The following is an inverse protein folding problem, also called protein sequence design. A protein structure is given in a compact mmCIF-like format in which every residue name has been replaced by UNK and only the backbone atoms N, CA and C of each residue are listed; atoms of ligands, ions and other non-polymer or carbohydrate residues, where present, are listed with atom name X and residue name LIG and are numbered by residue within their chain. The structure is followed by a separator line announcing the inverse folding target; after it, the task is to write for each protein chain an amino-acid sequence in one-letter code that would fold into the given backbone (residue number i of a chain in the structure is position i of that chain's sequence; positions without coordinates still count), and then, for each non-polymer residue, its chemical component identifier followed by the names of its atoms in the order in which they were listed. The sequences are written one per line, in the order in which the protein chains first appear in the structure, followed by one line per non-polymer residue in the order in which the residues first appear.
data_IF_362293902711
#
_entry.id   IF_362293902711
#
_cell.length_a   1.000
_cell.length_b   1.000
_cell.length_c   1.000
_cell.angle_alpha   90.00
_cell.angle_beta   90.00
_cell.angle_gamma   90.00
#
_symmetry.space_group_name_H-M   'P 1'
#
loop_
_entity.id
_entity.type
_entity.pdbx_description
1 polymer ?
#
# COMPACT_ATOMS: atom_id res chain seq x y z
N UNK A 1 -71.38 -18.65 6.80
CA UNK A 1 -71.39 -17.25 7.67
C UNK A 1 -70.57 -16.73 6.64
N UNK A 2 -71.01 -15.45 5.88
CA UNK A 2 -70.39 -14.60 5.17
C UNK A 2 -70.37 -13.29 6.08
N UNK A 3 -69.04 -13.03 6.48
CA UNK A 3 -68.74 -11.68 7.26
C UNK A 3 -68.86 -10.73 6.43
N UNK A 4 -68.81 -10.32 5.57
CA UNK A 4 -68.70 -9.31 4.46
C UNK A 4 -69.19 -7.89 4.68
N UNK A 5 -70.51 -8.20 5.52
CA UNK A 5 -71.80 -7.52 5.73
C UNK A 5 -71.37 -6.35 7.39
N UNK A 6 -70.02 -6.98 7.99
CA UNK A 6 -69.79 -6.49 8.78
C UNK A 6 -68.00 -6.00 9.04
N UNK A 7 -67.97 -5.57 7.51
CA UNK A 7 -66.56 -5.36 7.44
C UNK A 7 -65.22 -6.36 8.62
N UNK A 8 -66.30 -7.59 8.58
CA UNK A 8 -65.35 -8.58 9.37
C UNK A 8 -64.81 -9.84 8.99
N UNK A 9 -63.49 -10.37 9.34
CA UNK A 9 -63.39 -11.90 9.16
C UNK A 9 -63.71 -13.02 9.72
N UNK A 10 -63.54 -14.52 9.69
CA UNK A 10 -63.99 -15.32 10.27
C UNK A 10 -62.88 -15.65 10.73
N UNK A 11 -62.67 -15.71 12.03
CA UNK A 11 -61.76 -16.04 13.21
C UNK A 11 -62.63 -17.16 13.94
N UNK A 12 -61.67 -18.30 14.56
CA UNK A 12 -62.21 -19.44 15.05
C UNK A 12 -63.73 -19.61 14.89
N UNK A 13 -64.45 -19.86 13.90
CA UNK A 13 -65.84 -19.75 13.69
C UNK A 13 -67.00 -18.66 14.06
N UNK A 14 -66.33 -17.64 14.32
CA UNK A 14 -67.36 -16.08 14.40
C UNK A 14 -66.57 -14.84 13.94
N UNK A 15 -67.64 -14.29 13.02
CA UNK A 15 -67.36 -12.84 12.66
C UNK A 15 -66.25 -11.62 13.63
N UNK A 16 -65.30 -11.70 13.27
CA UNK A 16 -65.02 -10.43 14.54
C UNK A 16 -64.38 -9.12 13.41
N UNK A 17 -64.96 -7.80 13.45
CA UNK A 17 -64.68 -6.96 12.86
C UNK A 17 -63.08 -6.42 13.19
N UNK A 18 -62.55 -6.35 12.17
CA UNK A 18 -61.43 -6.34 12.09
C UNK A 18 -60.43 -4.58 12.11
N UNK A 19 -61.11 -4.31 13.29
CA UNK A 19 -60.67 -3.05 13.75
C UNK A 19 -59.20 -3.13 14.59
N UNK A 20 -57.91 -2.51 14.39
CA UNK A 20 -56.95 -2.04 14.55
C UNK A 20 -56.83 -0.89 15.62
N UNK A 21 -56.18 -0.95 16.47
CA UNK A 21 -56.26 0.21 17.68
C UNK A 21 -54.68 -0.22 18.56
N UNK A 22 -53.98 0.54 19.03
CA UNK A 22 -53.22 0.41 20.47
C UNK A 22 -53.46 -0.72 21.37
N UNK A 23 -54.81 -1.17 21.66
CA UNK A 23 -54.85 -1.72 22.45
C UNK A 23 -55.42 -3.17 21.69
N UNK A 24 -55.50 -3.16 20.38
CA UNK A 24 -56.17 -4.58 20.00
C UNK A 24 -55.52 -4.65 18.42
N UNK A 25 -54.23 -5.42 18.32
CA UNK A 25 -53.11 -5.46 17.38
C UNK A 25 -53.79 -6.27 16.26
N UNK A 26 -53.19 -6.67 15.18
CA UNK A 26 -53.81 -7.15 13.89
C UNK A 26 -53.00 -9.10 14.23
N UNK A 27 -53.33 -9.81 13.12
CA UNK A 27 -52.21 -11.06 12.86
C UNK A 27 -51.03 -10.75 13.12
N UNK A 28 -50.21 -12.07 13.10
CA UNK A 28 -49.03 -12.02 12.63
C UNK A 28 -48.73 -11.52 11.52
N UNK A 29 -49.42 -11.88 10.03
CA UNK A 29 -49.28 -11.34 8.93
C UNK A 29 -50.25 -10.30 8.47
N UNK A 30 -50.61 -9.34 8.73
CA UNK A 30 -51.17 -7.92 9.06
C UNK A 30 -50.79 -6.97 9.63
N UNK A 31 -51.40 -5.70 8.46
CA UNK A 31 -50.57 -4.13 9.18
C UNK A 31 -51.95 -3.71 9.42
N UNK A 32 -51.67 -2.98 10.55
CA UNK A 32 -52.70 -1.72 10.86
C UNK A 32 -52.88 -0.65 9.51
N UNK A 33 -53.87 -0.15 9.18
CA UNK A 33 -54.17 1.08 8.45
C UNK A 33 -55.56 1.65 8.88
N UNK A 34 -55.43 3.02 8.79
CA UNK A 34 -57.03 3.41 8.77
C UNK A 34 -57.45 2.90 9.85
N UNK A 35 -57.27 2.03 11.26
CA UNK A 35 -57.61 1.52 12.17
C UNK A 35 -58.47 0.28 11.57
N UNK A 36 -58.37 -0.18 10.18
CA UNK A 36 -58.77 -1.50 9.98
C UNK A 36 -57.52 -2.29 9.66
N UNK A 37 -57.40 -4.08 9.46
CA UNK A 37 -56.09 -4.74 9.23
C UNK A 37 -56.09 -5.13 7.64
N UNK A 38 -54.99 -5.27 7.33
CA UNK A 38 -54.36 -5.52 5.49
C UNK A 38 -53.65 -6.70 6.10
N UNK A 39 -53.62 -7.60 4.85
CA UNK A 39 -52.54 -8.59 4.69
C UNK A 39 -51.31 -7.71 3.96
N UNK A 40 -50.14 -8.51 5.04
CA UNK A 40 -48.92 -8.10 4.59
C UNK A 40 -48.74 -8.73 3.16
N UNK A 41 -49.27 -9.53 3.01
CA UNK A 41 -48.88 -10.35 1.04
C UNK A 41 -50.22 -10.22 0.15
N UNK A 42 -50.04 -9.93 -1.15
CA UNK A 42 -51.04 -10.08 -2.18
C UNK A 42 -50.87 -11.27 -2.32
N UNK A 43 -51.86 -11.72 -3.49
CA UNK A 43 -51.14 -12.75 -4.51
C UNK A 43 -49.94 -12.72 -5.50
N UNK A 44 -49.68 -11.63 -5.62
CA UNK A 44 -48.58 -11.42 -6.58
C UNK A 44 -47.24 -11.63 -5.61
N UNK A 45 -47.69 -11.82 -4.31
CA UNK A 45 -45.95 -11.84 -3.79
C UNK A 45 -46.65 -11.28 -1.88
N UNK A 46 -45.13 -11.40 -1.06
CA UNK A 46 -45.33 -10.27 0.46
C UNK A 46 -44.91 -8.85 -0.34
N UNK A 47 -45.35 -7.99 0.42
CA UNK A 47 -45.62 -6.43 0.01
C UNK A 47 -43.83 -5.90 1.03
N UNK A 48 -43.75 -4.86 0.70
CA UNK A 48 -42.77 -4.35 1.20
C UNK A 48 -42.84 -3.92 2.91
N UNK A 49 -41.80 -3.88 3.66
CA UNK A 49 -41.90 -3.63 4.96
C UNK A 49 -42.93 -2.11 5.54
N UNK A 50 -43.83 -2.37 6.23
CA UNK A 50 -44.55 -1.26 5.79
C UNK A 50 -45.86 -0.76 5.01
N UNK A 51 -45.78 -1.75 4.48
CA UNK A 51 -47.20 -1.84 2.98
C UNK A 51 -48.26 -2.77 3.56
N UNK A 52 -49.53 -2.34 3.28
CA UNK A 52 -50.61 -2.92 3.04
C UNK A 52 -51.10 -3.59 1.81
N UNK A 53 -51.31 -5.35 1.53
CA UNK A 53 -52.08 -5.30 0.62
C UNK A 53 -53.46 -4.54 0.19
N UNK A 54 -53.62 -4.08 -0.85
CA UNK A 54 -55.12 -3.19 -0.73
C UNK A 54 -55.10 -3.61 -2.52
N UNK A 55 -56.28 -4.05 -2.36
CA UNK A 55 -57.21 -4.50 -3.54
C UNK A 55 -56.07 -5.17 -4.89
N UNK A 56 -55.19 -5.79 -4.15
CA UNK A 56 -53.93 -6.62 -4.95
C UNK A 56 -53.02 -6.05 -5.03
N UNK A 57 -52.71 -4.82 -4.64
CA UNK A 57 -51.63 -3.49 -5.14
C UNK A 57 -50.88 -3.35 -3.15
N UNK A 58 -49.59 -3.42 -3.13
CA UNK A 58 -48.92 -3.17 -1.90
C UNK A 58 -49.01 -1.80 -2.19
N UNK A 59 -49.56 -1.37 -0.95
CA UNK A 59 -49.71 0.23 -0.72
C UNK A 59 -49.07 0.43 0.74
N UNK A 60 -47.99 1.94 0.83
CA UNK A 60 -47.69 1.87 2.05
C UNK A 60 -48.63 2.02 2.85
N UNK A 61 -48.41 1.71 4.33
CA UNK A 61 -49.72 1.91 5.03
C UNK A 61 -50.69 2.61 5.85
N UNK A 62 -49.56 4.02 5.82
CA UNK A 62 -49.81 5.87 5.83
C UNK A 62 -50.63 5.64 4.57
N UNK A 63 -50.40 5.63 3.52
CA UNK A 63 -50.89 6.09 1.85
C UNK A 63 -52.30 4.61 1.81
N UNK A 64 -53.15 4.04 2.55
CA UNK A 64 -54.39 3.61 2.68
C UNK A 64 -55.22 4.37 2.93
N UNK A 65 -56.03 4.52 1.82
CA UNK A 65 -57.86 5.59 1.64
C UNK A 65 -56.82 6.77 1.49
N UNK A 66 -55.58 7.04 1.42
CA UNK A 66 -55.36 8.33 0.85
C UNK A 66 -55.59 8.60 -0.76
N UNK A 67 -56.12 9.80 -1.39
CA UNK A 67 -56.43 9.96 -2.27
C UNK A 67 -56.35 11.17 -3.26
N UNK A 68 -54.59 10.88 -3.79
CA UNK A 68 -53.99 11.94 -4.45
C UNK A 68 -54.76 12.15 -5.88
N UNK A 69 -53.96 13.43 -6.63
CA UNK A 69 -54.38 13.41 -7.88
C UNK A 69 -53.27 12.29 -8.77
N UNK A 70 -53.82 11.05 -8.70
CA UNK A 70 -52.98 10.21 -9.54
C UNK A 70 -52.43 10.41 -10.85
N UNK A 71 -52.71 11.36 -11.94
CA UNK A 71 -51.90 12.14 -12.89
C UNK A 71 -50.49 12.77 -12.26
N UNK A 72 -50.60 13.66 -11.28
CA UNK A 72 -49.20 14.58 -11.27
C UNK A 72 -49.46 14.29 -9.84
N UNK A 73 -49.41 13.53 -9.02
CA UNK A 73 -49.23 13.40 -7.48
C UNK A 73 -49.00 11.54 -7.08
N UNK A 74 -48.17 11.53 -6.51
CA UNK A 74 -48.57 10.18 -5.26
C UNK A 74 -47.94 10.58 -4.08
N UNK A 75 -48.60 9.35 -3.15
CA UNK A 75 -48.41 9.13 -1.71
C UNK A 75 -47.55 8.50 -1.26
N UNK A 76 -46.64 9.43 -0.19
CA UNK A 76 -45.75 8.79 0.66
C UNK A 76 -45.85 9.30 1.83
N UNK A 77 -45.84 8.43 3.17
CA UNK A 77 -45.97 8.99 4.60
C UNK A 77 -47.51 9.17 4.85
N UNK A 78 -48.67 9.08 3.92
CA UNK A 78 -49.88 9.26 4.35
C UNK A 78 -50.33 11.20 3.70
N UNK A 79 -49.03 11.63 3.01
CA UNK A 79 -48.87 12.88 2.24
C UNK A 79 -48.87 12.64 0.95
N UNK A 80 -49.79 13.38 0.36
CA UNK A 80 -49.79 13.86 -2.10
C UNK A 80 -48.56 14.88 -1.59
N UNK A 81 -47.43 13.95 -2.45
CA UNK A 81 -46.54 15.04 -3.16
C UNK A 81 -46.82 15.07 -4.88
N UNK A 82 -46.42 15.98 -5.69
CA UNK A 82 -45.60 16.14 -6.94
C UNK A 82 -44.79 15.18 -7.51
N UNK A 83 -45.20 14.57 -8.54
CA UNK A 83 -43.93 13.91 -8.90
C UNK A 83 -43.08 14.33 -9.82
N UNK A 84 -42.77 15.71 -9.88
CA UNK A 84 -41.98 16.67 -10.49
C UNK A 84 -42.18 17.95 -10.19
N UNK A 85 -40.98 18.65 -10.21
CA UNK A 85 -40.64 20.02 -9.48
C UNK A 85 -41.15 20.72 -10.54
N UNK A 86 -41.30 22.55 -10.47
CA UNK A 86 -41.33 23.55 -11.22
C UNK A 86 -40.80 23.49 -12.73
N UNK A 87 -39.37 23.07 -12.17
CA UNK A 87 -38.40 23.66 -12.79
C UNK A 87 -37.26 21.80 -13.31
N UNK A 88 -38.08 20.90 -12.82
CA UNK A 88 -36.85 19.77 -13.00
C UNK A 88 -38.34 18.25 -13.06
N UNK A 89 -38.38 17.40 -13.87
CA UNK A 89 -38.91 16.40 -13.50
C UNK A 89 -38.29 15.50 -12.42
N UNK A 90 -38.87 14.49 -11.13
CA UNK A 90 -37.85 14.06 -10.56
C UNK A 90 -37.91 11.94 -10.74
N UNK A 91 -38.17 12.11 -12.45
CA UNK A 91 -37.96 10.48 -12.73
C UNK A 91 -39.26 9.30 -12.03
N UNK A 92 -38.84 8.41 -11.88
CA UNK A 92 -39.84 6.99 -11.70
C UNK A 92 -39.29 7.11 -10.08
N UNK A 93 -38.96 7.45 -9.44
CA UNK A 93 -38.63 7.27 -7.79
C UNK A 93 -38.83 8.69 -7.11
N UNK A 94 -38.05 9.35 -7.43
CA UNK A 94 -37.96 10.94 -6.84
C UNK A 94 -39.88 11.48 -6.85
N UNK A 95 -39.79 12.35 -5.53
CA UNK A 95 -40.94 13.50 -5.48
C UNK A 95 -40.97 14.53 -5.24
N UNK A 96 -41.39 15.58 -5.53
CA UNK A 96 -41.38 16.98 -5.66
C UNK A 96 -41.65 17.36 -3.79
N UNK A 97 -40.47 17.70 -3.27
CA UNK A 97 -40.68 18.43 -1.94
C UNK A 97 -39.77 19.55 -1.66
N UNK A 98 -40.28 20.82 -1.54
CA UNK A 98 -40.22 21.91 -1.48
C UNK A 98 -39.01 22.29 -2.26
N UNK A 99 -39.27 22.08 -3.63
CA UNK A 99 -38.85 22.56 -4.94
C UNK A 99 -37.58 21.80 -5.11
N UNK A 100 -37.33 20.62 -4.48
CA UNK A 100 -36.42 19.63 -4.64
C UNK A 100 -37.02 18.11 -5.12
N UNK A 101 -36.09 17.58 -5.90
CA UNK A 101 -36.69 16.15 -6.34
C UNK A 101 -35.83 15.11 -5.03
N UNK A 102 -36.90 14.84 -4.15
CA UNK A 102 -36.40 13.81 -3.27
C UNK A 102 -36.69 12.08 -3.30
N UNK A 103 -35.70 11.52 -3.28
CA UNK A 103 -36.30 9.71 -3.07
C UNK A 103 -37.77 9.25 -2.30
N UNK A 104 -38.94 8.51 -2.87
CA UNK A 104 -40.19 8.58 -2.49
C UNK A 104 -39.86 7.84 -1.00
N UNK A 105 -38.89 7.19 -0.87
CA UNK A 105 -38.98 6.50 0.78
C UNK A 105 -38.10 7.77 1.97
N UNK A 106 -37.47 8.66 0.73
CA UNK A 106 -36.69 9.69 1.75
C UNK A 106 -37.29 10.71 2.18
N UNK A 107 -38.69 11.17 1.53
CA UNK A 107 -39.64 12.59 1.97
C UNK A 107 -39.56 12.43 3.28
N UNK A 108 -39.23 13.67 3.91
CA UNK A 108 -39.66 14.20 5.72
C UNK A 108 -38.64 13.20 6.50
N UNK A 109 -37.86 12.53 5.93
CA UNK A 109 -36.78 11.74 6.61
C UNK A 109 -35.59 12.62 6.98
N UNK A 110 -35.70 12.86 8.48
CA UNK A 110 -34.65 14.13 8.32
C UNK A 110 -33.27 13.28 9.53
N UNK A 111 -32.46 12.92 8.60
CA UNK A 111 -31.12 12.24 9.14
C UNK A 111 -29.70 13.19 10.03
N UNK A 112 -29.32 12.76 10.87
CA UNK A 112 -28.72 13.38 11.28
C UNK A 112 -27.21 13.98 10.92
N UNK A 113 -26.61 14.96 10.88
CA UNK A 113 -25.22 15.63 10.12
C UNK A 113 -24.65 14.15 10.14
N UNK A 114 -23.45 13.96 9.43
CA UNK A 114 -22.99 13.20 8.55
C UNK A 114 -23.89 12.07 7.70
N UNK A 115 -24.84 11.97 7.38
CA UNK A 115 -26.05 11.23 7.07
C UNK A 115 -26.85 11.49 5.55
N UNK A 116 -26.95 10.81 5.33
CA UNK A 116 -27.60 11.27 3.96
C UNK A 116 -28.99 9.79 4.10
N UNK A 117 -30.16 10.03 3.15
CA UNK A 117 -30.73 8.89 3.61
C UNK A 117 -31.29 8.34 2.08
N UNK A 118 -31.04 6.76 2.29
CA UNK A 118 -30.90 5.75 1.09
C UNK A 118 -31.66 4.69 1.45
N UNK A 119 -32.88 4.69 0.20
CA UNK A 119 -34.17 3.50 0.89
C UNK A 119 -35.21 3.59 2.03
N UNK A 120 -35.19 4.60 2.33
CA UNK A 120 -35.90 5.47 3.95
C UNK A 120 -35.29 5.08 4.97
N UNK A 121 -33.76 5.00 4.80
CA UNK A 121 -32.90 4.93 5.97
C UNK A 121 -31.62 5.40 6.13
N UNK A 122 -31.42 6.13 7.19
CA UNK A 122 -30.35 7.18 7.11
C UNK A 122 -29.01 6.86 7.17
N UNK A 123 -28.23 6.42 6.45
CA UNK A 123 -26.54 5.97 6.21
C UNK A 123 -25.60 7.20 6.48
N UNK A 124 -24.79 6.74 6.78
CA UNK A 124 -23.66 7.78 6.66
C UNK A 124 -23.02 7.77 4.96
N UNK A 125 -22.74 9.50 5.41
CA UNK A 125 -21.99 9.56 4.01
C UNK A 125 -20.55 8.98 3.82
N UNK A 126 -20.23 9.06 2.33
CA UNK A 126 -18.91 8.04 2.44
C UNK A 126 -17.70 8.70 3.00
N UNK A 127 -17.33 9.73 3.53
CA UNK A 127 -16.06 10.66 4.17
C UNK A 127 -16.71 10.45 6.09
N UNK A 128 -18.08 10.70 5.86
CA UNK A 128 -18.63 10.76 7.09
C UNK A 128 -18.67 11.93 7.84
N UNK A 129 -18.30 12.56 8.73
CA UNK A 129 -18.16 14.04 9.50
C UNK A 129 -17.05 14.94 8.50
N UNK A 130 -16.18 14.27 7.09
CA UNK A 130 -15.38 15.08 6.86
C UNK A 130 -15.11 14.76 5.37
N UNK A 131 -15.27 15.44 4.30
CA UNK A 131 -15.13 15.24 3.04
C UNK A 131 -14.05 14.67 2.42
N UNK A 132 -13.71 13.75 2.07
CA UNK A 132 -12.55 12.60 1.58
C UNK A 132 -12.32 12.42 -0.05
N UNK A 133 -13.02 13.15 -0.54
CA UNK A 133 -13.31 12.94 -2.10
C UNK A 133 -13.04 14.00 -3.16
N UNK A 134 -12.32 14.98 -2.61
CA UNK A 134 -12.36 16.68 -2.74
C UNK A 134 -12.36 16.73 -4.17
N UNK A 135 -12.67 16.36 -5.19
CA UNK A 135 -12.64 16.62 -6.56
C UNK A 135 -13.67 15.46 -7.53
N UNK A 136 -14.46 14.97 -6.54
CA UNK A 136 -15.39 13.95 -7.85
C UNK A 136 -17.06 14.59 -7.47
N UNK A 137 -17.06 15.63 -7.28
CA UNK A 137 -17.95 16.35 -7.39
C UNK A 137 -19.39 16.42 -6.26
N UNK A 138 -19.65 15.38 -5.46
CA UNK A 138 -20.10 15.42 -4.53
C UNK A 138 -19.85 15.47 -3.53
N UNK A 139 -20.59 15.53 -2.00
CA UNK A 139 -21.25 16.34 -0.78
C UNK A 139 -21.04 14.27 0.34
N UNK A 140 -20.03 14.37 0.36
CA UNK A 140 -19.47 12.79 0.92
C UNK A 140 -19.65 13.27 2.35
N UNK A 141 -19.54 14.16 3.15
CA UNK A 141 -20.11 14.18 5.17
C UNK A 141 -21.46 14.85 4.52
N UNK A 142 -22.10 15.31 3.63
CA UNK A 142 -23.64 16.30 3.42
C UNK A 142 -23.68 17.05 4.30
N UNK A 143 -22.49 18.14 4.39
CA UNK A 143 -23.19 19.29 4.81
C UNK A 143 -23.61 20.64 4.08
N UNK A 144 -23.72 20.25 2.41
CA UNK A 144 -24.16 21.22 1.60
C UNK A 144 -23.53 21.92 0.67
N UNK A 145 -21.81 21.47 1.17
CA UNK A 145 -20.73 22.18 0.12
C UNK A 145 -20.09 21.23 -0.68
N UNK A 146 -19.53 20.88 -1.59
CA UNK A 146 -19.24 19.87 -2.32
C UNK A 146 -17.27 20.06 -2.44
N UNK A 147 -16.85 19.10 -3.07
CA UNK A 147 -14.82 19.50 -3.14
C UNK A 147 -14.48 20.58 -2.34
N UNK A 148 -13.51 21.44 -3.00
CA UNK A 148 -12.93 22.38 -2.40
C UNK A 148 -13.45 23.29 -2.24
N UNK A 149 -14.85 23.48 -2.19
CA UNK A 149 -16.20 24.34 -1.93
C UNK A 149 -15.83 24.21 0.03
N UNK A 150 -15.66 22.83 0.07
CA UNK A 150 -15.98 22.17 1.19
C UNK A 150 -14.33 23.10 2.51
N UNK A 151 -15.00 23.66 3.28
CA UNK A 151 -13.33 24.04 4.99
C UNK A 151 -13.18 22.72 4.73
N UNK A 152 -12.95 21.39 4.52
CA UNK A 152 -12.48 20.01 5.34
C UNK A 152 -11.66 19.77 4.14
N UNK A 153 -11.43 19.74 3.10
CA UNK A 153 -10.52 19.64 1.88
C UNK A 153 -9.82 20.60 1.67
N UNK A 154 -9.35 21.79 2.69
CA UNK A 154 -8.62 22.76 2.40
C UNK A 154 -6.96 21.62 2.67
N UNK A 155 -6.32 22.21 1.64
CA UNK A 155 -5.11 21.49 1.49
C UNK A 155 -5.16 19.67 1.51
N UNK A 156 -6.28 19.38 0.61
CA UNK A 156 -6.19 18.10 0.39
C UNK A 156 -6.19 17.87 -1.14
N UNK A 157 -5.79 17.45 -1.73
CA UNK A 157 -5.99 16.74 -3.72
C UNK A 157 -7.24 16.73 -4.37
N UNK A 158 -7.31 17.58 -4.95
CA UNK A 158 -8.90 17.53 -5.79
C UNK A 158 -8.97 16.92 -7.24
N UNK A 159 -7.42 16.43 -7.35
CA UNK A 159 -7.23 15.86 -8.87
C UNK A 159 -5.60 15.82 -8.94
N UNK A 160 -5.42 15.10 -10.21
CA UNK A 160 -4.17 15.14 -10.60
C UNK A 160 -3.40 16.80 -10.40
N UNK A 161 -2.30 16.91 -9.42
CA UNK A 161 -1.33 17.89 -9.50
C UNK A 161 -2.22 19.35 -9.11
N UNK A 162 -2.90 19.13 -8.13
CA UNK A 162 -4.49 20.03 -7.88
C UNK A 162 -4.39 19.85 -6.48
N UNK A 163 -4.81 20.64 -5.38
CA UNK A 163 -5.18 21.07 -3.97
C UNK A 163 -6.20 22.19 -3.84
N UNK A 164 -6.63 21.99 -3.33
CA UNK A 164 -8.08 22.82 -2.60
C UNK A 164 -7.60 24.17 -1.58
N UNK A 165 -7.16 25.02 -2.08
CA UNK A 165 -6.79 26.54 -1.69
C UNK A 165 -7.93 27.31 -2.39
N UNK A 166 -8.03 28.76 -1.32
CA UNK A 166 -9.42 29.49 -1.40
C UNK A 166 -10.74 28.85 -2.09
N UNK A 167 -10.93 28.29 -1.13
CA UNK A 167 -12.59 27.44 -1.25
C UNK A 167 -12.40 26.92 -3.18
N UNK A 168 -11.43 26.37 -3.53
CA UNK A 168 -11.07 26.14 -5.05
C UNK A 168 -10.33 25.09 -5.43
N UNK A 169 -9.82 24.34 -6.89
CA UNK A 169 -9.60 23.17 -7.01
C UNK A 169 -7.75 24.32 -7.64
N UNK A 170 -6.95 24.41 -6.95
CA UNK A 170 -5.78 25.16 -7.14
C UNK A 170 -4.62 24.35 -7.74
N UNK A 171 -3.51 24.65 -8.95
CA UNK A 171 -2.48 23.66 -9.31
C UNK A 171 -1.55 23.98 -7.73
N UNK A 172 -0.75 22.62 -7.89
CA UNK A 172 0.09 22.30 -6.40
C UNK A 172 1.25 23.51 -6.92
N UNK A 173 1.15 23.61 -5.27
CA UNK A 173 2.13 25.27 -5.97
C UNK A 173 3.82 24.74 -4.53
N UNK A 174 5.09 24.43 -5.58
CA UNK A 174 6.26 24.34 -5.22
C UNK A 174 7.42 25.11 -4.51
N UNK A 175 6.82 26.29 -3.44
CA UNK A 175 6.62 27.32 -2.80
C UNK A 175 5.93 27.92 -2.08
N UNK A 176 4.58 27.16 -1.37
CA UNK A 176 4.28 27.39 0.02
C UNK A 176 4.20 26.90 1.31
N UNK A 177 5.04 26.12 1.66
CA UNK A 177 5.54 24.97 2.43
C UNK A 177 4.89 24.07 2.97
N UNK A 178 3.91 23.80 1.63
CA UNK A 178 2.69 22.40 2.04
C UNK A 178 3.69 20.98 1.31
N UNK A 179 3.32 19.94 1.45
CA UNK A 179 3.63 18.67 0.77
C UNK A 179 2.01 18.56 0.24
N UNK A 180 2.11 18.62 -1.04
CA UNK A 180 0.65 18.59 -2.10
C UNK A 180 1.18 18.37 -3.52
N UNK A 181 -0.33 17.94 -3.62
CA UNK A 181 -0.25 17.66 -5.21
C UNK A 181 0.87 16.41 -5.65
N UNK A 182 1.55 16.05 -6.30
CA UNK A 182 2.43 15.01 -6.56
C UNK A 182 3.90 14.67 -5.60
N UNK A 183 3.69 15.88 -5.01
CA UNK A 183 5.32 16.15 -4.45
C UNK A 183 5.40 14.75 -2.93
N UNK A 184 7.32 14.99 -3.19
CA UNK A 184 7.31 13.77 -2.56
C UNK A 184 8.50 14.47 -0.85
N UNK A 185 8.56 15.49 -0.61
CA UNK A 185 8.52 16.80 0.24
C UNK A 185 7.96 18.19 0.48
N UNK A 186 7.86 18.92 1.25
CA UNK A 186 6.98 19.81 1.13
C UNK A 186 8.39 20.69 0.09
N UNK A 187 7.27 21.40 -1.21
CA UNK A 187 7.46 21.95 -2.39
C UNK A 187 8.52 21.57 -2.97
N UNK A 188 8.47 20.32 -3.03
CA UNK A 188 9.57 19.66 -3.64
C UNK A 188 9.40 18.01 -4.42
N UNK A 189 10.24 17.55 -5.16
CA UNK A 189 10.16 16.39 -5.61
C UNK A 189 8.91 16.15 -7.13
N UNK A 190 8.14 15.42 -7.13
CA UNK A 190 7.06 14.42 -8.02
C UNK A 190 7.79 14.87 -9.80
N UNK A 191 6.97 14.76 -10.14
CA UNK A 191 6.95 15.37 -11.84
C UNK A 191 6.84 17.20 -12.19
N UNK A 192 6.46 17.90 -11.32
CA UNK A 192 5.93 19.16 -11.42
C UNK A 192 7.46 19.95 -10.62
N UNK A 193 7.83 19.46 -9.70
CA UNK A 193 8.93 20.28 -8.69
C UNK A 193 10.14 20.06 -8.70
N UNK A 194 10.65 20.89 -8.52
CA UNK A 194 12.50 20.81 -7.94
C UNK A 194 12.78 19.39 -7.43
N UNK A 195 13.50 19.26 -7.54
CA UNK A 195 14.21 18.03 -6.50
C UNK A 195 14.20 18.27 -5.16
N UNK A 196 14.03 17.55 -4.60
CA UNK A 196 14.38 17.63 -3.08
C UNK A 196 15.87 18.03 -2.40
N UNK A 197 15.69 18.44 -1.40
CA UNK A 197 16.88 18.51 -0.76
C UNK A 197 17.85 17.30 -0.22
N UNK A 198 18.95 17.62 0.55
CA UNK A 198 19.68 16.23 1.67
C UNK A 198 18.85 16.21 2.71
N UNK A 199 18.12 14.65 2.78
CA UNK A 199 17.22 14.51 4.15
C UNK A 199 15.78 14.58 3.77
N UNK A 200 15.33 15.04 2.63
CA UNK A 200 14.06 15.55 2.43
C UNK A 200 13.00 14.23 1.97
N UNK A 201 12.00 13.92 1.99
CA UNK A 201 11.46 12.64 1.40
C UNK A 201 11.52 12.54 0.44
N UNK A 202 11.70 10.93 -0.22
CA UNK A 202 11.31 11.11 -1.79
C UNK A 202 11.01 9.76 -2.13
N UNK A 203 10.37 9.35 -3.43
CA UNK A 203 9.90 8.00 -3.78
C UNK A 203 11.01 7.21 -4.85
N UNK A 204 11.49 8.45 -5.56
CA UNK A 204 12.22 7.95 -6.96
C UNK A 204 13.72 8.77 -6.86
N UNK A 205 14.65 8.57 -7.63
CA UNK A 205 15.88 9.30 -7.83
C UNK A 205 15.58 10.57 -8.59
N UNK A 206 14.47 10.61 -9.38
CA UNK A 206 14.02 12.27 -10.24
C UNK A 206 13.79 12.75 -8.96
N UNK A 207 13.36 12.36 -7.91
CA UNK A 207 12.19 13.40 -6.87
C UNK A 207 13.48 14.27 -5.78
N UNK A 208 15.23 14.09 -6.44
CA UNK A 208 15.86 14.37 -5.37
C UNK A 208 16.82 15.53 -6.44
N UNK A 209 17.65 16.17 -5.57
CA UNK A 209 18.39 17.05 -6.56
C UNK A 209 19.48 16.46 -7.77
N UNK A 210 20.27 16.98 -8.05
CA UNK A 210 20.95 15.91 -8.88
C UNK A 210 22.13 14.84 -8.53
N UNK A 211 22.92 15.36 -7.56
CA UNK A 211 23.61 14.91 -6.77
C UNK A 211 23.24 13.99 -5.65
N UNK A 212 22.13 13.52 -5.63
CA UNK A 212 21.24 12.66 -4.42
C UNK A 212 20.60 11.77 -4.96
N UNK A 213 20.39 10.38 -4.36
CA UNK A 213 19.40 9.45 -4.94
C UNK A 213 18.83 8.98 -3.28
N UNK A 214 17.48 8.50 -4.04
CA UNK A 214 16.45 8.60 -2.91
C UNK A 214 17.01 6.95 -2.31
N UNK A 215 17.01 7.04 -0.72
CA UNK A 215 17.57 6.61 0.03
C UNK A 215 16.44 5.98 1.24
N UNK A 216 15.98 4.82 1.78
CA UNK A 216 15.24 4.82 2.74
C UNK A 216 14.03 5.61 2.81
N UNK A 217 13.52 6.05 1.82
CA UNK A 217 12.53 7.13 1.59
C UNK A 217 13.62 8.83 1.60
N UNK A 218 14.27 9.03 1.68
CA UNK A 218 14.55 10.41 1.89
C UNK A 218 16.15 10.56 0.46
N UNK A 219 16.42 11.59 -0.19
CA UNK A 219 17.43 11.84 -0.42
C UNK A 219 18.19 11.93 0.16
N UNK A 220 19.34 11.29 -0.37
CA UNK A 220 20.66 10.74 0.42
C UNK A 220 21.91 11.19 -0.55
N UNK A 221 22.99 11.56 -0.37
CA UNK A 221 24.52 11.68 -1.34
C UNK A 221 24.49 10.25 -1.66
N UNK A 222 24.39 10.36 -3.44
CA UNK A 222 25.13 9.28 -3.83
C UNK A 222 26.24 7.99 -3.55
N UNK A 223 25.39 6.93 -3.12
CA UNK A 223 26.17 5.84 -2.31
C UNK A 223 26.69 4.64 -3.45
N UNK A 224 27.82 4.99 -3.70
CA UNK A 224 28.16 3.55 -4.63
C UNK A 224 27.89 1.96 -3.41
N UNK A 225 27.25 1.14 -3.44
CA UNK A 225 27.59 0.42 -2.31
C UNK A 225 27.94 -0.67 -3.36
N UNK A 226 28.16 -0.66 -4.42
CA UNK A 226 28.53 -2.10 -4.96
C UNK A 226 30.16 -2.10 -5.33
N UNK A 227 30.80 -0.85 -4.88
CA UNK A 227 32.42 -0.34 -4.83
C UNK A 227 32.94 0.51 -4.08
N UNK A 228 32.21 1.34 -3.27
CA UNK A 228 32.67 2.19 -2.12
C UNK A 228 33.12 1.24 -0.99
N UNK A 229 33.93 1.14 -0.21
CA UNK A 229 34.41 0.68 0.94
C UNK A 229 33.80 1.36 2.20
N UNK A 230 32.96 2.56 1.89
CA UNK A 230 32.98 3.07 2.88
C UNK A 230 31.06 2.92 2.65
N UNK A 231 30.77 2.57 2.35
CA UNK A 231 29.16 2.12 1.44
C UNK A 231 28.44 0.86 1.56
N UNK A 232 29.81 -0.10 1.54
CA UNK A 232 29.67 -1.36 0.73
C UNK A 232 28.05 -2.27 1.20
N UNK A 233 27.28 -2.57 0.08
CA UNK A 233 26.06 -3.24 0.64
C UNK A 233 25.04 -2.70 0.81
N UNK A 234 25.26 -1.82 1.99
CA UNK A 234 24.14 -0.77 2.35
C UNK A 234 25.29 0.61 2.60
N UNK A 235 24.67 1.94 2.54
CA UNK A 235 24.74 3.23 2.69
C UNK A 235 25.40 3.10 4.12
N UNK A 236 26.13 3.71 4.45
CA UNK A 236 26.78 4.19 5.78
C UNK A 236 27.88 2.84 6.36
N UNK A 237 27.56 1.90 5.39
CA UNK A 237 28.57 0.57 5.93
C UNK A 237 29.88 0.80 5.87
N UNK A 238 30.86 1.13 6.31
CA UNK A 238 31.84 1.30 6.43
C UNK A 238 32.27 -0.40 7.28
N UNK A 239 33.22 -1.00 5.30
CA UNK A 239 34.32 -1.95 5.52
C UNK A 239 35.47 -2.18 6.96
N UNK A 240 35.50 -3.09 7.73
CA UNK A 240 36.53 -3.44 8.44
C UNK A 240 37.67 -3.13 7.60
N UNK A 241 38.81 -2.34 8.55
CA UNK A 241 39.82 -1.84 7.88
C UNK A 241 40.62 -3.77 7.94
N UNK A 242 41.31 -4.35 7.17
CA UNK A 242 42.33 -5.14 7.74
C UNK A 242 43.32 -5.61 7.84
N UNK A 243 43.63 -5.94 8.87
CA UNK A 243 45.21 -5.94 8.95
C UNK A 243 46.28 -5.85 7.94
N UNK A 244 46.74 -5.38 8.22
CA UNK A 244 48.27 -5.44 6.82
C UNK A 244 47.63 -4.85 5.15
N UNK A 245 46.63 -4.61 5.13
CA UNK A 245 45.74 -4.63 3.40
C UNK A 245 44.34 -3.02 3.78
N UNK A 246 44.71 -2.96 2.41
CA UNK A 246 42.97 -2.02 2.30
C UNK A 246 41.87 -2.50 2.88
N UNK A 247 41.24 -1.54 2.91
CA UNK A 247 39.70 -2.28 2.70
C UNK A 247 39.31 -2.25 1.48
N UNK A 248 38.43 -3.08 0.49
CA UNK A 248 37.41 -3.24 -0.50
C UNK A 248 36.00 -3.63 -0.97
N UNK A 249 35.30 -2.93 -1.46
CA UNK A 249 34.12 -2.84 -1.61
C UNK A 249 34.04 -3.80 -3.04
N UNK A 250 33.36 -4.94 -3.25
CA UNK A 250 33.31 -5.88 -4.36
C UNK A 250 31.57 -6.14 -4.56
N UNK A 251 30.43 -5.83 -5.20
CA UNK A 251 29.37 -6.64 -5.57
C UNK A 251 28.84 -6.54 -4.49
N UNK A 252 28.60 -5.82 -3.92
CA UNK A 252 27.98 -5.77 -2.21
C UNK A 252 27.99 -6.11 -1.36
N UNK A 253 29.75 -6.88 -1.54
CA UNK A 253 30.52 -7.44 0.01
C UNK A 253 31.85 -6.78 0.11
N UNK A 254 31.99 -6.70 1.62
CA UNK A 254 32.92 -6.01 1.65
C UNK A 254 34.12 -7.25 1.80
N UNK A 255 35.38 -6.72 1.42
CA UNK A 255 36.57 -7.36 0.97
C UNK A 255 38.22 -7.33 1.32
N UNK A 256 39.47 -7.84 1.03
CA UNK A 256 40.37 -7.58 1.09
C UNK A 256 41.32 -6.85 0.13
N UNK A 257 42.12 -5.52 0.15
CA UNK A 257 42.83 -5.40 -0.85
C UNK A 257 44.18 -6.48 -0.94
N UNK A 258 44.99 -6.16 -1.62
CA UNK A 258 46.17 -7.06 -1.19
C UNK A 258 46.70 -6.48 -0.43
N UNK A 259 47.99 -7.51 0.24
CA UNK A 259 48.71 -7.36 1.12
C UNK A 259 49.64 -6.25 1.16
N UNK A 260 49.94 -5.46 1.99
CA UNK A 260 51.20 -4.34 2.24
C UNK A 260 52.59 -5.19 1.69
N UNK A 261 53.79 -4.87 1.42
CA UNK A 261 54.59 -5.18 0.99
C UNK A 261 55.48 -5.72 2.71
N UNK A 262 55.93 -7.48 2.08
CA UNK A 262 56.22 -8.18 3.12
C UNK A 262 55.25 -8.54 4.36
N UNK A 263 53.90 -8.71 3.81
CA UNK A 263 52.98 -9.52 5.07
C UNK A 263 52.20 -9.79 3.82
N UNK A 264 51.85 -10.90 4.51
CA UNK A 264 51.31 -12.42 3.73
C UNK A 264 50.39 -12.74 4.56
N UNK A 265 48.83 -13.67 4.06
CA UNK A 265 48.12 -14.22 4.34
C UNK A 265 48.85 -15.96 4.22
N UNK A 266 48.56 -16.26 5.24
CA UNK A 266 49.04 -17.44 5.31
C UNK A 266 48.85 -18.79 5.76
N UNK A 267 47.72 -18.71 6.42
CA UNK A 267 46.35 -19.39 7.38
C UNK A 267 44.71 -19.72 6.47
N UNK A 268 44.75 -18.40 5.77
CA UNK A 268 43.23 -18.59 4.84
C UNK A 268 42.52 -18.91 5.73
N UNK A 269 42.53 -17.61 7.51
CA UNK A 269 41.86 -18.12 8.48
C UNK A 269 40.32 -16.95 8.26
N UNK A 270 39.89 -16.80 9.56
CA UNK A 270 38.33 -16.06 9.27
C UNK A 270 38.47 -14.66 9.90
N UNK A 271 40.07 -14.44 10.69
CA UNK A 271 40.56 -13.17 9.87
C UNK A 271 40.71 -12.25 8.92
N UNK A 272 39.90 -11.35 8.50
CA UNK A 272 40.23 -10.15 7.23
C UNK A 272 41.52 -9.77 7.46
N UNK A 273 42.82 -10.13 7.51
CA UNK A 273 44.11 -9.35 6.88
C UNK A 273 44.92 -10.40 6.28
N UNK A 274 46.06 -9.84 6.60
CA UNK A 274 47.59 -9.85 6.53
C UNK A 274 48.24 -10.68 7.42
N UNK A 275 48.25 -11.35 8.01
CA UNK A 275 48.94 -11.05 9.71
C UNK A 275 49.89 -11.55 9.56
N UNK A 276 51.01 -12.32 9.09
CA UNK A 276 52.30 -12.70 8.84
C UNK A 276 52.94 -11.75 8.59
N UNK A 277 54.29 -11.36 8.72
CA UNK A 277 55.52 -10.57 8.44
C UNK A 277 56.43 -11.66 7.91
N UNK A 278 57.01 -11.82 6.52
CA UNK A 278 58.19 -12.28 6.29
C UNK A 278 59.42 -11.55 5.64
N UNK A 279 60.30 -12.52 5.91
CA UNK A 279 61.57 -11.65 6.06
C UNK A 279 62.48 -13.07 5.27
N UNK A 280 63.01 -13.02 3.86
CA UNK A 280 63.02 -13.88 2.87
C UNK A 280 62.13 -15.44 3.08
N UNK A 281 62.89 -16.63 3.67
CA UNK A 281 61.66 -17.77 3.89
C UNK A 281 61.03 -17.73 5.55
N UNK A 282 61.55 -16.59 6.69
CA UNK A 282 61.04 -16.94 7.49
C UNK A 282 59.94 -16.02 8.05
N UNK A 283 58.95 -16.57 8.45
CA UNK A 283 57.71 -15.48 8.50
C UNK A 283 56.91 -15.86 10.10
N UNK A 284 56.76 -14.50 10.52
CA UNK A 284 56.33 -14.51 11.75
C UNK A 284 54.76 -13.82 12.10
N UNK A 285 54.21 -14.41 13.15
CA UNK A 285 52.92 -13.92 13.18
C UNK A 285 52.83 -13.02 14.75
N UNK A 286 51.90 -12.04 14.95
CA UNK A 286 52.16 -11.20 15.61
C UNK A 286 52.39 -11.88 17.04
N UNK A 287 51.43 -13.22 17.38
CA UNK A 287 52.46 -13.85 18.58
C UNK A 287 53.40 -14.18 18.78
N UNK A 288 54.40 -13.87 18.05
CA UNK A 288 55.81 -14.70 18.20
C UNK A 288 56.08 -15.58 17.09
N UNK A 289 55.04 -16.33 17.04
CA UNK A 289 55.04 -17.78 16.54
C UNK A 289 55.57 -17.78 14.75
N UNK A 290 56.66 -18.70 14.49
CA UNK A 290 58.01 -18.66 13.46
C UNK A 290 57.51 -19.85 12.56
N UNK A 291 57.31 -19.70 11.27
CA UNK A 291 57.57 -20.83 10.46
C UNK A 291 58.75 -20.78 9.30
N UNK A 292 59.05 -21.51 8.21
CA UNK A 292 60.44 -21.07 7.76
C UNK A 292 59.70 -21.87 6.83
N UNK A 293 59.43 -21.52 5.53
CA UNK A 293 58.97 -22.06 4.20
C UNK A 293 60.13 -22.60 2.92
N UNK A 294 59.36 -23.32 2.46
CA UNK A 294 60.50 -24.13 1.38
C UNK A 294 61.04 -23.32 0.50
N UNK A 295 60.12 -22.20 0.16
CA UNK A 295 60.71 -20.72 -0.53
C UNK A 295 60.58 -19.65 -0.33
N UNK A 296 60.70 -18.37 -0.49
CA UNK A 296 60.28 -17.26 0.13
C UNK A 296 59.05 -16.80 -0.55
N UNK A 297 58.19 -16.44 0.18
CA UNK A 297 56.94 -16.27 -0.26
C UNK A 297 56.70 -14.95 -1.02
N UNK A 298 55.85 -14.85 -2.32
CA UNK A 298 56.15 -14.02 -3.50
C UNK A 298 54.82 -12.62 -2.79
N UNK A 299 54.76 -11.81 -3.27
CA UNK A 299 54.23 -10.44 -2.55
C UNK A 299 53.13 -10.61 -3.72
N UNK A 300 51.94 -10.03 -2.87
CA UNK A 300 50.54 -9.77 -3.52
C UNK A 300 50.67 -8.74 -4.50
N UNK A 301 51.63 -7.50 -4.16
CA UNK A 301 51.91 -6.77 -5.21
C UNK A 301 53.44 -6.68 -5.24
N UNK A 302 53.20 -6.51 -6.89
CA UNK A 302 54.86 -6.81 -7.93
C UNK A 302 54.69 -7.01 -9.12
N UNK A 303 55.96 -6.86 -9.47
CA UNK A 303 56.25 -7.09 -11.22
C UNK A 303 56.22 -8.73 -11.74
N UNK A 304 56.62 -9.34 -10.13
CA UNK A 304 56.82 -10.66 -10.43
C UNK A 304 55.90 -11.76 -9.54
N UNK A 305 55.44 -13.27 -10.18
CA UNK A 305 55.37 -14.18 -9.55
C UNK A 305 55.54 -15.42 -9.93
N UNK A 306 55.14 -16.77 -9.56
CA UNK A 306 53.94 -17.36 -8.72
C UNK A 306 54.45 -18.41 -8.05
N UNK A 307 54.26 -18.69 -7.02
CA UNK A 307 52.84 -19.96 -6.70
C UNK A 307 52.71 -20.27 -5.13
N UNK A 308 51.66 -20.65 -4.69
CA UNK A 308 50.52 -20.71 -3.78
C UNK A 308 51.14 -19.64 -2.49
N UNK A 309 50.18 -18.73 -2.77
CA UNK A 309 49.37 -18.08 -1.46
C UNK A 309 47.62 -18.56 -1.57
N UNK A 310 47.35 -19.29 -0.17
CA UNK A 310 46.16 -19.83 -0.50
C UNK A 310 45.08 -18.66 0.22
N UNK A 311 45.09 -17.56 -0.21
CA UNK A 311 44.11 -16.42 0.17
C UNK A 311 42.63 -16.46 -0.40
N UNK A 312 41.55 -16.89 0.08
CA UNK A 312 39.94 -16.23 -0.03
C UNK A 312 39.92 -15.13 -0.64
N UNK A 313 40.36 -14.79 -1.48
CA UNK A 313 39.95 -13.54 -1.46
C UNK A 313 38.79 -13.15 -2.64
N UNK A 314 37.81 -12.70 -1.98
CA UNK A 314 36.40 -12.08 -2.58
C UNK A 314 36.59 -10.65 -2.95
N UNK A 315 37.04 -10.71 -4.06
CA UNK A 315 37.49 -9.57 -5.34
C UNK A 315 38.52 -9.81 -6.27
N UNK A 316 38.24 -9.17 -7.47
CA UNK A 316 38.42 -9.17 -8.83
C UNK A 316 39.87 -9.31 -8.91
N UNK A 317 40.55 -9.98 -7.95
CA UNK A 317 42.11 -10.30 -8.08
C UNK A 317 43.19 -11.10 -7.62
N UNK A 318 42.75 -11.88 -8.41
CA UNK A 318 43.80 -13.17 -8.48
C UNK A 318 45.29 -13.47 -9.22
N UNK A 319 46.33 -13.80 -8.39
CA UNK A 319 47.65 -13.17 -9.14
C UNK A 319 47.56 -14.36 -10.05
N UNK A 320 48.25 -14.44 -11.16
CA UNK A 320 49.06 -15.00 -12.38
C UNK A 320 50.39 -14.92 -12.63
N UNK A 321 50.86 -15.81 -13.33
CA UNK A 321 52.23 -16.22 -14.28
C UNK A 321 52.42 -16.48 -15.74
N UNK A 322 53.88 -16.19 -15.91
CA UNK A 322 54.00 -15.12 -16.49
C UNK A 322 54.22 -16.28 -17.96
N UNK A 323 53.75 -16.80 -18.58
CA UNK A 323 53.60 -17.95 -19.91
C UNK A 323 52.35 -17.89 -20.61
N UNK A 324 51.04 -17.86 -19.80
CA UNK A 324 50.10 -18.12 -20.49
C UNK A 324 48.67 -17.38 -20.14
N UNK A 325 47.76 -17.22 -21.18
CA UNK A 325 46.74 -17.23 -21.66
C UNK A 325 45.50 -18.20 -21.02
N UNK A 326 44.85 -17.64 -20.40
CA UNK A 326 43.24 -17.71 -20.31
C UNK A 326 42.01 -17.14 -19.54
N UNK A 327 40.82 -16.85 -20.19
CA UNK A 327 39.49 -16.19 -19.45
C UNK A 327 38.96 -17.85 -19.25
N UNK A 328 38.18 -17.61 -17.59
CA UNK A 328 36.96 -18.15 -17.25
C UNK A 328 36.97 -18.45 -16.12
N UNK A 329 35.66 -17.66 -15.76
CA UNK A 329 34.51 -17.86 -14.04
C UNK A 329 34.56 -19.34 -13.89
N UNK A 330 34.26 -18.81 -12.58
CA UNK A 330 32.99 -20.12 -11.80
C UNK A 330 33.83 -20.62 -10.17
N UNK A 331 33.19 -20.58 -9.25
CA UNK A 331 32.15 -20.59 -9.10
C UNK A 331 31.21 -20.18 -7.88
N UNK A 332 30.02 -21.15 -7.28
CA UNK A 332 29.15 -19.85 -6.10
C UNK A 332 29.63 -20.06 -4.86
N UNK A 333 29.01 -19.28 -4.12
CA UNK A 333 29.57 -18.84 -2.64
C UNK A 333 29.27 -19.88 -1.54
N UNK A 334 28.43 -21.24 -2.04
CA UNK A 334 28.29 -22.34 -1.03
C UNK A 334 29.29 -23.56 -1.80
N UNK A 335 30.05 -24.11 -0.86
CA UNK A 335 30.95 -25.35 -1.50
C UNK A 335 30.16 -26.37 -2.01
N UNK A 336 30.15 -26.64 -3.85
CA UNK A 336 30.18 -27.97 -4.41
C UNK A 336 31.49 -28.39 -5.12
N UNK A 337 31.41 -29.61 -4.83
CA UNK A 337 32.79 -30.55 -5.65
C UNK A 337 32.87 -30.34 -7.17
N UNK A 338 34.39 -30.13 -7.36
CA UNK A 338 34.46 -29.82 -8.67
C UNK A 338 34.61 -31.56 -9.33
N UNK A 339 33.78 -31.83 -10.14
CA UNK A 339 33.98 -32.82 -10.55
C UNK A 339 34.71 -33.50 -12.04
N UNK A 340 35.34 -34.61 -11.51
CA UNK A 340 36.10 -34.59 -12.04
C UNK A 340 36.10 -35.66 -13.70
N UNK A 341 35.92 -34.71 -14.92
CA UNK A 341 35.61 -34.78 -16.09
C UNK A 341 36.42 -34.24 -16.94
N UNK A 342 37.80 -33.45 -16.62
CA UNK A 342 38.63 -33.02 -17.91
C UNK A 342 39.75 -33.35 -18.37
N UNK A 343 40.05 -34.25 -19.21
CA UNK A 343 40.77 -35.48 -19.66
C UNK A 343 42.68 -34.96 -19.61
N UNK A 344 43.25 -33.20 -19.31
CA UNK A 344 43.83 -32.47 -20.18
C UNK A 344 44.87 -32.63 -18.10
N UNK A 345 44.17 -32.55 -16.88
CA UNK A 345 44.97 -32.04 -16.08
C UNK A 345 45.22 -33.17 -14.96
N UNK A 346 46.37 -33.71 -14.98
CA UNK A 346 46.84 -34.47 -14.05
C UNK A 346 48.21 -33.95 -12.88
N UNK A 347 47.18 -33.78 -12.52
CA UNK A 347 48.11 -33.47 -10.79
C UNK A 347 47.88 -34.78 -9.88
N UNK A 348 48.57 -35.55 -10.29
CA UNK A 348 49.06 -36.65 -9.75
C UNK A 348 49.47 -36.09 -8.01
N UNK A 349 48.58 -36.84 -6.88
CA UNK A 349 48.75 -36.05 -5.44
C UNK A 349 49.82 -36.97 -4.55
N UNK A 350 50.47 -36.01 -3.62
CA UNK A 350 51.55 -36.50 -2.80
C UNK A 350 51.82 -35.72 -1.42
N UNK A 351 50.79 -35.29 -0.78
CA UNK A 351 50.26 -34.83 0.66
C UNK A 351 50.05 -36.35 1.27
N UNK A 352 50.83 -37.28 1.85
CA UNK A 352 50.39 -38.38 2.70
C UNK A 352 50.90 -38.35 3.72
N UNK A 353 50.83 -37.27 5.28
CA UNK A 353 50.28 -38.00 6.37
C UNK A 353 51.93 -38.39 7.29
N UNK A 354 52.59 -37.68 7.89
CA UNK A 354 53.41 -38.22 8.41
C UNK A 354 53.48 -38.58 10.66
N UNK A 355 53.09 -39.97 11.00
CA UNK A 355 53.51 -40.06 12.02
C UNK A 355 52.78 -41.68 11.87
N UNK A 356 53.42 -42.03 13.00
CA UNK A 356 55.24 -42.81 13.53
C UNK A 356 55.18 -43.79 13.50
N UNK A 357 56.49 -44.09 13.37
CA UNK A 357 57.40 -45.54 14.42
C UNK A 357 58.78 -44.93 15.02
#
# INVERSE_FOLDING_TARGET
LDCAEQSGVCRSGSCQVVSCSPIAPCGSDEICAQGQCYPTACAAGACASGEACVSGTCTEATCVGVTCNGSTEVCARGVCYPKDCPDAPCGSTGLCVSDKCVARDCVEVKCPAGQMCLGGICQLCPGGSNETQCGDGLDNDCEGLIDCEDPDCQGQSCGADKVCAERSCQPASCSDGIKDGDETGPDCGGALCGGCAEGEPCAAKSDCQAELDCQDGTCQPECDSRNDPRNCGTCGHVCPVPEHAAATCARRACGRGPCQAGWFDLDGARTFGCETKCEGRVCTNPDGWTITLAAEPLPETGPVFQELASGSSFGNAVQTSAKHTNLGVLGEPFGGQIEQGSASHKNRGGLMSLKPR
#
